data_IF_159942163842
#
_entry.id   IF_159942163842
#
_cell.length_a   1.000
_cell.length_b   1.000
_cell.length_c   1.000
_cell.angle_alpha   90.00
_cell.angle_beta   90.00
_cell.angle_gamma   90.00
#
_symmetry.space_group_name_H-M   'P 1'
#
loop_
_entity.id
_entity.type
_entity.pdbx_description
1 polymer ?
#
# COMPACT_ATOMS: atom_id res chain seq x y z
N UNK A 1 -5.24 -59.67 -9.86
CA UNK A 1 -5.96 -58.38 -9.90
C UNK A 1 -6.02 -57.91 -8.32
N UNK A 2 -4.71 -56.80 -8.20
CA UNK A 2 -4.65 -56.13 -7.18
C UNK A 2 -3.50 -55.26 -6.92
N UNK A 3 -3.89 -53.89 -8.15
CA UNK A 3 -3.62 -53.00 -8.43
C UNK A 3 -3.99 -51.78 -8.84
N UNK A 4 -5.26 -51.72 -8.60
CA UNK A 4 -6.13 -50.44 -8.98
C UNK A 4 -6.93 -49.57 -7.72
N UNK A 5 -6.92 -50.39 -6.53
CA UNK A 5 -7.27 -50.20 -4.93
C UNK A 5 -6.55 -48.84 -4.12
N UNK A 6 -4.83 -49.28 -4.81
CA UNK A 6 -4.11 -47.91 -3.40
C UNK A 6 -4.12 -46.65 -4.24
N UNK A 7 -4.33 -47.04 -5.51
CA UNK A 7 -4.17 -45.12 -6.18
C UNK A 7 -6.04 -44.55 -5.92
N UNK A 8 -6.97 -45.20 -5.53
CA UNK A 8 -7.99 -44.44 -5.44
C UNK A 8 -7.89 -44.05 -3.95
N UNK A 9 -6.99 -44.68 -2.98
CA UNK A 9 -7.00 -44.10 -1.59
C UNK A 9 -6.15 -43.05 -1.29
N UNK A 10 -5.03 -43.06 -2.32
CA UNK A 10 -3.71 -41.78 -2.36
C UNK A 10 -4.85 -40.66 -2.98
N UNK A 11 -5.51 -41.07 -4.18
CA UNK A 11 -5.96 -39.75 -4.49
C UNK A 11 -7.39 -39.05 -3.85
N UNK A 12 -7.76 -39.93 -2.87
CA UNK A 12 -9.39 -39.69 -1.84
C UNK A 12 -8.21 -38.43 -0.66
N UNK A 13 -7.51 -38.75 0.05
CA UNK A 13 -6.89 -38.20 0.95
C UNK A 13 -5.89 -36.69 0.29
N UNK A 14 -5.68 -36.82 -1.20
CA UNK A 14 -5.46 -35.99 -1.46
C UNK A 14 -6.77 -34.50 -1.92
N UNK A 15 -7.53 -35.00 -2.18
CA UNK A 15 -8.91 -34.57 -1.82
C UNK A 15 -9.38 -33.80 -0.62
N UNK A 16 -9.57 -34.52 0.15
CA UNK A 16 -10.15 -34.48 1.74
C UNK A 16 -8.66 -33.66 1.92
N UNK A 17 -7.86 -33.98 1.78
CA UNK A 17 -6.61 -32.64 2.54
C UNK A 17 -6.71 -31.48 1.69
N UNK A 18 -7.31 -31.22 0.74
CA UNK A 18 -7.67 -29.90 0.35
C UNK A 18 -9.04 -29.11 0.63
N UNK A 19 -9.77 -30.19 1.44
CA UNK A 19 -11.07 -29.68 2.00
C UNK A 19 -11.26 -29.34 3.55
N UNK A 20 -9.85 -29.85 4.05
CA UNK A 20 -9.60 -29.36 5.27
C UNK A 20 -8.70 -28.22 5.41
N UNK A 21 -8.12 -27.48 4.18
CA UNK A 21 -7.35 -26.17 4.46
C UNK A 21 -8.34 -24.80 3.83
N UNK A 22 -9.09 -25.12 3.14
CA UNK A 22 -9.88 -24.43 2.12
C UNK A 22 -11.37 -23.51 2.42
N UNK A 23 -12.01 -23.53 3.59
CA UNK A 23 -13.68 -23.45 3.60
C UNK A 23 -14.17 -22.68 4.76
N UNK A 24 -13.20 -22.22 5.55
CA UNK A 24 -13.82 -21.62 6.50
C UNK A 24 -13.29 -19.76 6.77
N UNK A 25 -12.62 -19.56 5.43
CA UNK A 25 -13.07 -18.00 5.64
C UNK A 25 -14.72 -17.34 5.26
N UNK A 26 -15.46 -17.35 5.94
CA UNK A 26 -16.65 -16.27 5.75
C UNK A 26 -16.85 -15.83 4.88
N UNK A 27 -17.46 -15.63 4.00
CA UNK A 27 -17.55 -14.23 2.95
C UNK A 27 -17.95 -13.05 4.47
N UNK A 28 -16.74 -11.94 4.35
CA UNK A 28 -17.22 -10.84 5.35
C UNK A 28 -16.00 -11.06 6.28
N UNK A 29 -15.49 -12.15 7.00
CA UNK A 29 -14.80 -11.83 7.84
C UNK A 29 -14.05 -11.07 8.13
N UNK A 30 -13.17 -10.27 7.45
CA UNK A 30 -12.54 -9.38 7.36
C UNK A 30 -13.60 -7.89 7.37
N UNK A 31 -14.87 -7.87 6.90
CA UNK A 31 -15.62 -6.63 7.55
C UNK A 31 -16.05 -6.47 9.09
N UNK A 32 -16.39 -8.20 9.31
CA UNK A 32 -16.97 -8.26 10.69
C UNK A 32 -15.91 -7.99 11.56
N UNK A 33 -14.76 -8.52 11.30
CA UNK A 33 -13.09 -8.00 12.12
C UNK A 33 -12.89 -6.56 11.91
N UNK A 34 -13.42 -5.83 11.21
CA UNK A 34 -13.03 -4.02 10.57
C UNK A 34 -14.41 -3.57 12.04
N UNK A 35 -15.37 -4.09 11.80
CA UNK A 35 -16.59 -3.26 12.31
C UNK A 35 -16.18 -3.97 13.97
N UNK A 36 -15.90 -5.01 14.20
CA UNK A 36 -15.65 -5.06 15.83
C UNK A 36 -14.71 -4.32 16.50
N UNK A 37 -13.53 -4.02 15.52
CA UNK A 37 -12.22 -3.40 16.10
C UNK A 37 -12.64 -1.53 15.87
N UNK A 38 -13.35 -1.65 14.93
CA UNK A 38 -14.02 0.15 14.55
C UNK A 38 -15.32 0.75 14.40
N UNK A 39 -15.78 0.25 15.60
CA UNK A 39 -17.17 0.33 15.78
C UNK A 39 -17.94 1.56 15.17
N UNK A 40 -17.19 2.88 15.11
CA UNK A 40 -17.71 4.45 14.33
C UNK A 40 -17.02 4.50 13.28
N UNK A 41 -16.25 3.89 12.82
CA UNK A 41 -15.33 4.04 11.85
C UNK A 41 -15.68 3.12 10.47
N UNK A 42 -16.44 3.25 9.07
CA UNK A 42 -17.42 2.44 8.45
C UNK A 42 -16.16 1.96 7.74
N UNK A 43 -16.19 0.68 7.06
CA UNK A 43 -15.25 0.52 6.40
C UNK A 43 -15.19 1.29 4.39
N UNK A 44 -14.30 1.82 4.32
CA UNK A 44 -14.30 2.74 3.02
C UNK A 44 -14.75 1.79 1.82
N UNK A 45 -15.24 2.68 1.26
CA UNK A 45 -15.88 1.69 -0.23
C UNK A 45 -15.04 1.27 -0.83
N UNK A 46 -13.81 1.55 -1.18
CA UNK A 46 -12.41 1.66 -2.01
C UNK A 46 -11.74 0.14 -1.13
N UNK A 47 -12.13 0.37 0.10
CA UNK A 47 -11.46 -1.66 0.60
C UNK A 47 -12.30 -2.68 0.18
N UNK A 48 -13.81 -1.72 0.60
CA UNK A 48 -14.73 -2.72 0.57
C UNK A 48 -14.86 -3.57 -1.02
N UNK A 49 -14.25 -3.02 -2.00
CA UNK A 49 -14.77 -3.40 -3.27
C UNK A 49 -13.21 -4.13 -3.48
N UNK A 50 -12.38 -4.12 -2.84
CA UNK A 50 -11.08 -5.06 -2.96
C UNK A 50 -11.53 -6.28 -1.90
N UNK A 51 -12.38 -6.59 -1.17
CA UNK A 51 -12.14 -7.51 0.12
C UNK A 51 -12.93 -8.97 -1.02
N UNK A 52 -12.27 -9.80 -1.08
CA UNK A 52 -12.57 -11.06 -1.38
C UNK A 52 -13.65 -11.72 -0.78
N UNK A 53 -14.98 -11.72 -1.23
CA UNK A 53 -16.35 -12.18 -0.54
C UNK A 53 -16.68 -13.63 -1.11
N UNK A 54 -16.07 -13.98 -2.17
CA UNK A 54 -15.91 -15.60 -2.59
C UNK A 54 -15.09 -15.90 -3.13
N UNK A 55 -14.40 -17.22 -2.78
CA UNK A 55 -12.92 -17.46 -3.31
C UNK A 55 -13.41 -18.65 -4.06
N UNK A 56 -14.78 -19.08 -4.80
CA UNK A 56 -15.12 -19.37 -6.20
C UNK A 56 -14.57 -18.66 -7.27
N UNK A 57 -15.06 -17.47 -7.05
CA UNK A 57 -14.40 -16.28 -8.17
C UNK A 57 -13.59 -15.53 -7.93
N UNK A 58 -12.54 -15.79 -7.22
CA UNK A 58 -11.35 -15.12 -6.91
C UNK A 58 -10.11 -15.78 -7.87
N UNK A 59 -9.73 -14.74 -8.51
CA UNK A 59 -8.54 -14.90 -9.27
C UNK A 59 -7.27 -13.93 -9.01
N UNK A 60 -6.03 -14.10 -8.78
CA UNK A 60 -5.02 -13.78 -8.52
C UNK A 60 -5.06 -12.50 -9.73
N UNK A 61 -4.14 -11.70 -9.18
CA UNK A 61 -3.92 -10.35 -9.61
C UNK A 61 -2.83 -10.60 -10.65
N UNK A 62 -3.36 -10.91 -12.20
CA UNK A 62 -2.00 -11.18 -13.23
C UNK A 62 -1.08 -9.51 -13.35
N UNK A 63 -0.22 -9.55 -12.44
CA UNK A 63 0.36 -8.44 -12.83
C UNK A 63 0.96 -8.22 -14.13
N UNK A 64 0.60 -7.24 -14.53
CA UNK A 64 0.48 -6.80 -15.99
C UNK A 64 1.05 -5.16 -16.41
N UNK A 65 2.92 -5.41 -16.93
CA UNK A 65 3.12 -4.12 -16.94
C UNK A 65 4.69 -4.18 -16.74
N UNK A 66 5.70 -2.91 -17.06
CA UNK A 66 6.90 -3.22 -16.45
C UNK A 66 6.91 -3.07 -14.76
N UNK A 67 8.13 -3.44 -14.66
CA UNK A 67 8.08 -3.45 -12.82
C UNK A 67 8.08 -1.59 -12.47
N UNK A 68 7.39 -1.08 -11.86
CA UNK A 68 6.97 -0.19 -11.71
C UNK A 68 7.92 0.73 -10.71
N UNK A 69 8.78 1.46 -11.13
CA UNK A 69 10.07 1.91 -10.02
C UNK A 69 9.69 2.68 -9.20
N UNK A 70 8.40 3.54 -9.52
CA UNK A 70 7.90 4.04 -8.20
C UNK A 70 6.66 3.41 -7.57
N UNK A 71 6.82 1.96 -7.66
CA UNK A 71 5.62 1.52 -6.39
C UNK A 71 5.86 2.14 -4.97
N UNK A 72 4.49 2.61 -4.81
CA UNK A 72 4.46 3.26 -3.57
C UNK A 72 4.94 3.17 -2.21
N UNK A 73 4.98 1.63 -1.95
CA UNK A 73 5.51 1.48 -0.73
C UNK A 73 7.13 0.38 -0.55
N UNK A 74 7.87 1.03 -2.20
CA UNK A 74 9.00 0.45 -1.80
C UNK A 74 9.78 1.19 -0.56
N UNK A 75 10.83 1.11 0.11
CA UNK A 75 11.11 1.99 1.28
C UNK A 75 12.19 2.95 0.60
N UNK A 76 11.01 4.09 0.49
CA UNK A 76 11.50 5.26 -0.39
C UNK A 76 12.21 6.12 0.58
N UNK A 77 12.16 6.15 1.68
CA UNK A 77 13.04 6.36 2.90
C UNK A 77 14.55 6.09 2.58
N UNK A 78 14.77 4.83 2.00
CA UNK A 78 16.63 4.37 1.59
C UNK A 78 16.86 4.78 0.14
N UNK A 79 16.33 5.20 -0.70
CA UNK A 79 16.56 4.55 -2.24
C UNK A 79 17.62 5.67 -2.44
N UNK A 80 18.24 5.60 -2.90
CA UNK A 80 19.18 6.25 -3.19
C UNK A 80 18.09 7.45 -4.86
N UNK A 81 18.75 8.58 -4.81
CA UNK A 81 18.55 9.07 -6.41
C UNK A 81 18.88 8.25 -7.17
N UNK A 82 20.11 7.49 -7.53
CA UNK A 82 21.03 6.76 -8.69
C UNK A 82 19.71 5.25 -8.94
N UNK A 83 18.76 5.38 -7.94
CA UNK A 83 17.89 3.73 -8.21
C UNK A 83 16.83 4.53 -9.20
N UNK A 84 16.38 6.02 -8.99
CA UNK A 84 15.86 6.52 -10.12
C UNK A 84 15.93 7.09 -11.23
N UNK A 85 15.92 6.40 -12.57
CA UNK A 85 16.36 7.14 -13.80
C UNK A 85 16.27 8.73 -13.82
N UNK A 86 17.19 9.41 -14.00
CA UNK A 86 17.36 10.84 -13.82
C UNK A 86 16.41 11.59 -14.90
N UNK A 87 15.25 10.85 -15.24
CA UNK A 87 14.24 11.12 -16.38
C UNK A 87 13.04 11.91 -15.79
N UNK A 88 12.69 11.34 -14.51
CA UNK A 88 11.45 11.77 -13.85
C UNK A 88 11.47 12.97 -12.72
N UNK A 89 12.79 13.58 -12.62
CA UNK A 89 12.40 14.84 -11.83
C UNK A 89 10.74 15.64 -11.83
N UNK A 90 9.96 15.44 -12.99
CA UNK A 90 8.89 16.01 -13.28
C UNK A 90 7.44 15.30 -12.63
N UNK A 91 7.50 14.06 -11.89
CA UNK A 91 7.08 13.10 -11.37
C UNK A 91 6.52 13.09 -9.68
N UNK A 92 7.28 14.28 -9.54
CA UNK A 92 7.44 13.35 -7.94
C UNK A 92 6.40 14.40 -6.90
N UNK A 93 6.00 14.24 -5.62
CA UNK A 93 4.51 14.66 -5.54
C UNK A 93 5.26 15.32 -4.22
N UNK A 94 6.42 15.43 -3.92
CA UNK A 94 7.31 16.21 -2.67
C UNK A 94 7.58 17.68 -2.70
N UNK A 95 7.20 18.05 -1.65
CA UNK A 95 6.61 20.10 -1.26
C UNK A 95 7.40 19.90 0.08
N UNK A 96 7.96 21.39 0.30
CA UNK A 96 8.08 21.88 1.61
C UNK A 96 6.79 22.01 2.30
N UNK A 97 6.60 22.07 3.65
CA UNK A 97 5.50 22.42 4.69
C UNK A 97 5.09 24.06 4.03
N UNK A 98 6.09 24.96 4.12
CA UNK A 98 5.86 26.21 3.81
C UNK A 98 5.14 26.38 2.25
N UNK A 99 5.07 25.54 1.50
CA UNK A 99 4.26 25.88 -0.02
C UNK A 99 2.73 25.23 0.36
N UNK A 100 2.45 24.49 1.64
CA UNK A 100 1.23 23.74 1.64
C UNK A 100 -0.19 24.89 2.28
N UNK A 101 -0.08 25.82 1.63
CA UNK A 101 -0.34 26.81 2.07
C UNK A 101 -1.85 27.12 0.89
N UNK A 102 -3.19 28.00 1.10
CA UNK A 102 -3.95 27.97 0.53
C UNK A 102 -3.44 29.50 -0.28
N UNK A 103 -3.63 29.16 -1.60
CA UNK A 103 -3.18 30.02 -2.81
C UNK A 103 -2.31 28.94 -3.74
N UNK A 104 -1.59 28.66 -2.87
CA UNK A 104 -0.20 27.75 -2.96
C UNK A 104 -0.83 26.22 -4.14
N UNK A 105 0.35 26.22 -5.21
CA UNK A 105 0.10 25.21 -6.16
C UNK A 105 0.57 23.59 -6.10
N UNK A 106 0.11 22.58 -5.89
CA UNK A 106 0.21 21.22 -5.61
C UNK A 106 0.18 20.06 -7.28
N UNK A 107 1.51 19.73 -7.45
CA UNK A 107 1.88 18.96 -8.33
C UNK A 107 1.31 17.54 -7.98
N UNK A 108 0.34 17.06 -8.52
CA UNK A 108 -0.43 15.84 -8.39
C UNK A 108 -0.21 15.01 -9.16
N UNK A 109 0.65 13.69 -9.04
CA UNK A 109 0.09 12.93 -10.03
C UNK A 109 -1.29 11.92 -10.38
N UNK A 110 -1.87 12.19 -11.48
CA UNK A 110 -3.00 11.47 -11.90
C UNK A 110 -3.21 9.70 -11.32
N UNK A 111 -4.29 9.27 -11.88
CA UNK A 111 -4.48 8.11 -11.22
C UNK A 111 -3.55 7.69 -12.27
N UNK A 112 -2.53 6.51 -11.51
CA UNK A 112 -2.01 5.60 -11.90
C UNK A 112 -2.67 4.10 -12.33
N UNK A 113 -2.27 3.17 -12.99
CA UNK A 113 -2.76 1.71 -13.72
C UNK A 113 -3.65 1.25 -12.37
N UNK A 114 -4.49 0.83 -11.83
CA UNK A 114 -5.02 0.49 -10.70
C UNK A 114 -4.77 -1.18 -10.83
N UNK A 115 -3.82 -0.91 -9.34
CA UNK A 115 -3.31 -2.48 -9.13
C UNK A 115 -4.58 -2.99 -8.20
N UNK A 116 -4.90 -4.12 -9.07
CA UNK A 116 -6.52 -4.53 -8.99
C UNK A 116 -6.30 -6.30 -7.52
N UNK A 117 -5.39 -6.44 -7.27
CA UNK A 117 -5.32 -6.82 -6.37
C UNK A 117 -6.06 -6.97 -4.95
N UNK A 118 -6.57 -8.44 -5.01
CA UNK A 118 -8.11 -8.42 -3.88
C UNK A 118 -7.36 -8.33 -2.72
N UNK A 119 -7.90 -7.88 -1.69
CA UNK A 119 -7.60 -8.52 0.10
C UNK A 119 -7.98 -9.63 0.25
N UNK A 120 -7.39 -10.66 0.95
CA UNK A 120 -8.01 -12.01 1.11
C UNK A 120 -7.76 -11.74 2.67
N UNK A 121 -8.81 -12.62 3.28
CA UNK A 121 -9.07 -13.23 4.68
C UNK A 121 -8.21 -13.49 5.13
N UNK A 122 -7.60 -12.76 6.89
CA UNK A 122 -6.36 -13.48 7.02
C UNK A 122 -6.28 -15.22 6.93
N UNK A 123 -7.39 -15.60 7.43
CA UNK A 123 -6.60 -17.34 7.16
C UNK A 123 -6.05 -17.38 6.52
N UNK A 124 -7.20 -17.24 5.56
CA UNK A 124 -6.70 -17.47 3.52
C UNK A 124 -5.16 -17.00 3.11
N UNK A 125 -5.07 -15.74 3.52
CA UNK A 125 -3.53 -15.22 3.12
C UNK A 125 -2.07 -15.71 3.87
N UNK A 126 -2.79 -16.32 5.16
CA UNK A 126 -2.25 -17.13 5.87
C UNK A 126 -0.66 -18.48 5.75
N UNK A 127 -2.34 -18.76 4.76
CA UNK A 127 -1.71 -20.34 3.87
C UNK A 127 -1.25 -20.05 2.96
N UNK A 128 -0.55 -18.48 2.31
CA UNK A 128 0.20 -18.54 1.35
C UNK A 128 1.94 -18.11 2.39
N UNK A 129 2.90 -19.07 1.48
CA UNK A 129 4.15 -18.49 2.18
C UNK A 129 4.26 -17.08 1.61
N UNK A 130 5.12 -16.07 2.27
CA UNK A 130 5.29 -14.98 2.38
C UNK A 130 6.43 -14.97 2.81
N UNK A 131 7.85 -14.77 2.31
CA UNK A 131 9.28 -14.95 2.32
C UNK A 131 9.71 -14.88 1.07
N UNK A 132 11.10 -14.23 1.19
CA UNK A 132 12.16 -14.27 -0.27
C UNK A 132 12.56 -15.87 -0.23
N UNK A 133 12.76 -16.39 1.02
CA UNK A 133 13.02 -18.05 0.55
C UNK A 133 12.15 -18.46 0.50
N UNK A 134 11.19 -18.23 0.02
CA UNK A 134 10.19 -19.83 -0.41
C UNK A 134 9.73 -18.80 -1.81
N UNK A 135 10.31 -17.99 -2.84
CA UNK A 135 10.38 -17.84 -3.79
C UNK A 135 9.95 -19.03 -4.42
N UNK A 136 10.31 -19.84 -4.80
CA UNK A 136 9.87 -21.14 -5.70
C UNK A 136 8.82 -21.64 -5.71
N UNK A 137 8.53 -21.50 -3.99
CA UNK A 137 6.48 -22.05 -3.88
C UNK A 137 5.77 -20.92 -3.72
N UNK A 138 6.29 -19.80 -4.19
CA UNK A 138 5.34 -18.32 -4.30
C UNK A 138 4.64 -18.64 -5.77
N UNK A 139 6.49 -18.86 -6.72
CA UNK A 139 6.29 -18.91 -7.84
C UNK A 139 5.03 -20.19 -8.72
N UNK A 140 5.43 -21.60 -7.71
CA UNK A 140 4.45 -22.16 -8.08
C UNK A 140 3.12 -22.06 -7.95
N UNK A 141 2.80 -21.50 -6.21
CA UNK A 141 1.13 -21.36 -5.91
C UNK A 141 0.71 -20.67 -6.69
N UNK A 142 0.91 -19.58 -7.44
CA UNK A 142 0.49 -18.65 -7.90
C UNK A 142 0.66 -18.24 -9.82
N UNK A 143 1.46 -19.98 -10.33
CA UNK A 143 1.58 -20.16 -11.76
C UNK A 143 2.37 -19.39 -12.51
N UNK A 144 3.49 -18.65 -11.84
CA UNK A 144 3.93 -17.60 -12.55
C UNK A 144 5.62 -18.42 -12.81
N UNK A 145 5.51 -17.90 -13.78
CA UNK A 145 6.94 -18.83 -14.90
C UNK A 145 8.24 -17.86 -13.98
N UNK A 146 9.15 -18.74 -14.00
CA UNK A 146 10.74 -18.38 -13.29
C UNK A 146 11.35 -16.99 -14.41
N UNK A 147 11.38 -17.07 -15.42
CA UNK A 147 11.77 -15.69 -16.24
C UNK A 147 10.53 -14.49 -16.50
N UNK A 148 9.73 -14.42 -15.65
CA UNK A 148 8.80 -13.43 -16.06
C UNK A 148 9.17 -12.19 -15.65
N UNK A 149 8.94 -10.85 -15.82
CA UNK A 149 8.69 -9.78 -15.41
C UNK A 149 8.28 -9.67 -14.13
N UNK A 150 7.35 -10.95 -13.73
CA UNK A 150 6.67 -10.37 -12.15
C UNK A 150 7.72 -11.00 -11.32
N UNK A 151 8.37 -11.87 -11.68
CA UNK A 151 9.27 -12.66 -10.29
C UNK A 151 10.02 -11.16 -9.84
N UNK A 152 10.49 -10.09 -10.21
CA UNK A 152 11.35 -9.20 -10.15
C UNK A 152 10.84 -8.26 -9.11
N UNK A 153 9.52 -7.97 -9.01
CA UNK A 153 8.19 -7.14 -8.30
C UNK A 153 8.21 -7.98 -7.48
N UNK A 154 7.68 -9.61 -7.41
CA UNK A 154 7.51 -10.17 -5.97
C UNK A 154 8.68 -10.13 -5.49
N UNK A 155 10.17 -10.32 -5.81
CA UNK A 155 11.32 -10.45 -5.02
C UNK A 155 11.62 -9.38 -4.26
N UNK A 156 11.06 -8.30 -5.48
CA UNK A 156 11.33 -7.03 -5.02
C UNK A 156 10.32 -6.42 -3.54
N UNK A 157 9.57 -6.69 -3.58
CA UNK A 157 8.36 -7.07 -1.87
C UNK A 157 7.96 -7.55 -1.12
N UNK A 158 9.00 -8.82 -1.65
CA UNK A 158 9.63 -9.84 -0.01
C UNK A 158 10.61 -9.48 0.38
N UNK A 159 12.09 -8.85 0.02
CA UNK A 159 12.75 -8.46 0.30
C UNK A 159 12.67 -6.89 0.67
N UNK A 160 11.65 -5.92 0.42
CA UNK A 160 11.30 -4.61 0.97
C UNK A 160 10.48 -5.31 2.63
N UNK A 161 9.80 -5.94 2.33
CA UNK A 161 9.25 -6.25 3.60
C UNK A 161 10.08 -7.06 5.04
N UNK A 162 11.14 -7.60 4.45
CA UNK A 162 11.37 -8.79 5.13
C UNK A 162 13.22 -7.72 5.85
N UNK A 163 13.44 -6.17 5.30
CA UNK A 163 14.59 -5.50 5.50
C UNK A 163 14.13 -5.04 6.90
N UNK A 164 14.94 -4.60 7.61
CA UNK A 164 14.51 -4.09 9.29
C UNK A 164 15.45 -2.83 9.04
N UNK A 165 13.97 -1.63 9.33
CA UNK A 165 14.85 -0.06 9.53
C UNK A 165 14.47 0.05 10.89
N UNK A 166 15.48 0.93 11.33
CA UNK A 166 15.28 1.31 12.91
C UNK A 166 14.39 3.01 12.80
N UNK A 167 14.90 3.60 11.58
CA UNK A 167 13.88 4.87 11.44
C UNK A 167 12.52 4.53 11.61
N UNK A 168 11.97 3.54 11.33
CA UNK A 168 10.42 3.48 11.47
C UNK A 168 9.95 2.05 11.98
N UNK A 169 8.77 2.27 12.06
CA UNK A 169 7.88 0.55 12.87
C UNK A 169 6.87 0.69 11.70
N UNK A 170 7.57 -0.79 11.00
CA UNK A 170 7.08 -1.11 9.78
C UNK A 170 6.35 -2.64 9.77
N UNK A 171 5.44 -2.68 8.80
CA UNK A 171 5.25 -3.93 8.79
C UNK A 171 4.42 -4.26 7.50
N UNK A 172 5.07 -5.39 6.90
CA UNK A 172 3.97 -5.53 5.48
C UNK A 172 2.97 -6.75 6.01
N UNK A 173 1.64 -6.17 5.59
CA UNK A 173 0.21 -6.80 6.14
C UNK A 173 -0.14 -7.31 4.70
N UNK A 174 -0.57 -8.99 5.24
CA UNK A 174 -1.03 -9.88 3.83
C UNK A 174 -2.89 -9.61 4.08
N UNK A 175 -3.56 -9.13 4.93
CA UNK A 175 -4.81 -9.11 5.33
C UNK A 175 -5.48 -7.77 5.26
N UNK A 176 -6.69 -7.09 5.60
CA UNK A 176 -7.16 -6.17 6.18
C UNK A 176 -6.86 -6.69 7.44
N UNK A 177 -7.29 -7.68 8.39
CA UNK A 177 -7.77 -7.37 9.84
C UNK A 177 -6.14 -7.16 10.19
N UNK A 178 -4.94 -7.80 9.28
CA UNK A 178 -3.32 -6.96 9.77
C UNK A 178 -3.31 -5.91 9.72
N UNK A 179 -3.57 -5.03 8.65
CA UNK A 179 -3.72 -3.83 8.42
C UNK A 179 -4.56 -3.07 9.69
N UNK A 180 -5.91 -3.60 10.46
CA UNK A 180 -6.67 -2.86 11.22
C UNK A 180 -5.46 -3.29 13.21
N UNK A 181 -4.99 -4.49 12.93
CA UNK A 181 -4.03 -4.51 14.58
C UNK A 181 -2.71 -3.64 13.98
N UNK A 182 -2.16 -3.48 12.87
CA UNK A 182 -1.03 -2.42 12.95
C UNK A 182 -1.21 -0.98 13.01
N UNK A 183 -2.48 -0.88 12.39
CA UNK A 183 -2.89 0.45 12.58
C UNK A 183 -3.30 1.10 14.21
N UNK A 184 -4.13 0.28 14.75
CA UNK A 184 -4.86 0.99 16.12
C UNK A 184 -3.55 0.65 16.67
N UNK A 185 -2.24 -0.41 17.02
CA UNK A 185 -1.36 -0.43 17.86
C UNK A 185 -0.32 1.18 17.97
N UNK A 186 -0.34 1.49 16.42
CA UNK A 186 0.05 2.67 16.67
C UNK A 186 -0.90 4.26 16.63
N UNK A 187 -1.91 3.95 16.23
CA UNK A 187 -2.75 4.95 16.47
C UNK A 187 -3.82 5.00 17.65
N UNK A 188 -4.12 4.02 18.12
CA UNK A 188 -5.17 4.02 18.70
C UNK A 188 -6.79 3.77 18.72
N UNK A 189 -7.66 3.89 19.07
CA UNK A 189 -8.70 3.69 19.27
C UNK A 189 -9.95 4.70 18.20
N UNK A 190 -8.86 5.78 18.86
CA UNK A 190 -10.39 7.17 18.35
C UNK A 190 -9.26 7.96 17.29
N UNK A 191 -9.26 6.99 15.96
CA UNK A 191 -8.64 7.12 14.76
C UNK A 191 -9.80 6.86 13.87
N UNK A 192 -9.69 8.12 12.89
CA UNK A 192 -9.70 8.32 11.26
C UNK A 192 -9.10 7.45 10.00
N UNK A 193 -9.81 6.52 9.52
CA UNK A 193 -9.00 6.14 8.28
C UNK A 193 -9.69 6.79 6.68
N UNK A 194 -8.53 7.26 6.04
CA UNK A 194 -8.75 8.12 4.81
C UNK A 194 -8.29 7.08 3.79
N UNK A 195 -8.58 7.78 2.64
CA UNK A 195 -8.02 6.99 1.28
C UNK A 195 -7.98 8.39 0.12
N UNK A 196 -7.41 8.42 -0.67
CA UNK A 196 -7.45 9.50 -1.86
C UNK A 196 -8.55 8.50 -3.17
N UNK A 197 -9.00 8.96 -3.41
CA UNK A 197 -9.92 9.37 -4.79
C UNK A 197 -9.55 10.30 -5.82
N UNK A 198 -8.07 10.53 -5.94
CA UNK A 198 -7.81 11.60 -7.35
C UNK A 198 -7.87 10.96 -8.74
N UNK A 199 -9.64 11.46 -8.76
CA UNK A 199 -9.91 11.48 -10.51
C UNK A 199 -9.02 12.03 -11.49
N UNK A 200 -9.00 11.84 -12.93
CA UNK A 200 -8.26 12.84 -13.65
C UNK A 200 -7.42 11.62 -14.73
N UNK A 201 -6.64 12.49 -15.49
CA UNK A 201 -5.66 12.06 -16.78
C UNK A 201 -4.48 11.59 -16.20
N UNK A 202 -3.92 10.72 -16.17
CA UNK A 202 -2.69 9.74 -16.07
C UNK A 202 -1.95 11.14 -16.72
N UNK A 203 -0.54 11.41 -15.49
CA UNK A 203 0.29 12.77 -15.76
C UNK A 203 0.24 13.37 -14.62
N UNK A 204 1.56 14.16 -14.69
CA UNK A 204 1.24 15.05 -13.44
C UNK A 204 0.26 16.20 -13.74
N UNK A 205 -0.43 17.14 -13.04
CA UNK A 205 -0.84 17.89 -12.97
C UNK A 205 -1.64 19.25 -11.91
N UNK A 206 -1.17 20.34 -12.22
CA UNK A 206 -1.02 21.51 -11.46
C UNK A 206 -2.18 21.46 -10.61
N UNK A 207 -2.05 21.84 -9.54
CA UNK A 207 -3.49 22.57 -8.73
C UNK A 207 -3.17 23.41 -8.15
N UNK A 208 -4.29 24.23 -7.33
CA UNK A 208 -4.27 25.46 -6.77
C UNK A 208 -5.10 24.78 -5.29
N UNK A 209 -4.05 25.18 -4.03
CA UNK A 209 -4.70 25.04 -2.62
C UNK A 209 -5.79 25.59 -2.07
N UNK A 210 -7.15 25.31 -2.16
CA UNK A 210 -8.20 25.72 -1.66
C UNK A 210 -8.05 25.72 0.07
N UNK A 211 -8.21 24.99 0.56
CA UNK A 211 -7.97 24.76 1.85
C UNK A 211 -7.30 23.67 2.49
N UNK A 212 -6.78 23.68 3.32
CA UNK A 212 -5.38 22.15 4.25
C UNK A 212 -6.57 22.40 5.74
N UNK A 213 -6.56 20.97 6.30
CA UNK A 213 -6.96 20.33 7.01
C UNK A 213 -6.37 19.50 8.13
N UNK A 214 -5.36 19.42 9.24
CA UNK A 214 -4.80 18.30 10.34
C UNK A 214 -5.85 17.49 10.27
N UNK A 215 -5.28 16.72 9.99
CA UNK A 215 -5.97 14.97 10.54
C UNK A 215 -5.67 14.09 11.64
N UNK A 216 -4.02 14.28 12.01
CA UNK A 216 -3.65 13.69 12.64
C UNK A 216 -2.13 13.59 13.37
N UNK A 217 -1.52 13.69 14.01
CA UNK A 217 -0.38 13.40 14.22
C UNK A 217 0.51 12.21 14.39
N UNK A 218 -0.73 11.25 15.12
CA UNK A 218 -0.36 9.89 15.34
C UNK A 218 -0.68 8.89 13.50
N UNK A 219 0.71 8.72 12.67
CA UNK A 219 0.01 8.64 11.67
C UNK A 219 0.81 7.24 11.16
N UNK A 220 0.05 6.21 10.22
CA UNK A 220 -0.19 5.47 9.78
C UNK A 220 0.03 5.38 8.27
N UNK A 221 0.60 5.17 7.54
CA UNK A 221 0.88 5.27 5.96
C UNK A 221 0.72 3.69 5.17
N UNK A 222 0.06 2.59 4.65
CA UNK A 222 -0.03 1.33 4.02
C UNK A 222 -0.26 1.66 2.71
N UNK A 223 0.97 1.70 2.32
CA UNK A 223 1.39 1.23 0.28
C UNK A 223 0.86 0.03 -0.01
N UNK A 224 0.08 0.24 -0.62
CA UNK A 224 -0.08 -0.72 -1.72
C UNK A 224 0.85 -1.54 -2.44
N UNK A 225 1.64 -2.87 -2.22
CA UNK A 225 2.49 -3.65 -3.10
C UNK A 225 1.66 -4.23 -4.33
N UNK A 226 2.73 -4.13 -5.11
CA UNK A 226 2.62 -5.21 -6.70
C UNK A 226 2.64 -6.40 -6.07
N UNK A 227 2.25 -6.96 -5.80
CA UNK A 227 2.06 -8.31 -5.65
C UNK A 227 0.53 -9.54 -5.92
N UNK A 228 0.60 -10.47 -6.20
CA UNK A 228 -0.26 -11.05 -6.82
C UNK A 228 -2.01 -11.43 -5.98
N UNK A 229 -1.90 -10.61 -4.53
CA UNK A 229 -2.87 -10.40 -3.83
C UNK A 229 -2.53 -9.28 -3.45
N UNK A 230 -3.17 -8.67 -2.57
CA UNK A 230 -3.30 -7.32 -1.87
C UNK A 230 -2.45 -7.84 -0.62
N UNK A 231 -0.89 -6.76 -0.70
CA UNK A 231 0.05 -7.10 0.65
C UNK A 231 -0.26 -5.16 0.56
N UNK A 232 0.30 -4.82 1.77
CA UNK A 232 0.34 -3.69 2.39
C UNK A 232 1.44 -3.22 2.98
N UNK A 233 2.57 -2.37 2.58
CA UNK A 233 3.50 -2.23 3.61
C UNK A 233 3.20 -1.08 4.24
N UNK A 234 2.90 -1.53 5.68
CA UNK A 234 2.73 -0.35 6.22
C UNK A 234 3.51 0.36 7.46
N UNK A 235 3.62 2.00 7.69
CA UNK A 235 4.65 2.24 9.01
C UNK A 235 4.30 2.85 9.55
N UNK A 236 4.74 3.59 10.37
CA UNK A 236 4.81 4.95 11.21
C UNK A 236 5.99 5.36 11.78
N UNK A 237 5.87 6.82 11.09
CA UNK A 237 7.60 7.54 11.17
C UNK A 237 6.91 8.78 12.38
N UNK A 238 8.46 8.80 13.29
CA UNK A 238 8.21 9.64 14.14
C UNK A 238 8.27 11.36 13.99
N UNK A 239 7.33 11.85 13.81
CA UNK A 239 7.17 13.41 14.12
C UNK A 239 6.53 13.50 12.30
N UNK A 240 5.85 13.03 11.96
CA UNK A 240 4.59 12.81 10.80
C UNK A 240 3.64 13.30 11.11
N UNK A 241 2.92 14.26 10.16
CA UNK A 241 1.31 14.98 10.28
C UNK A 241 0.69 14.56 8.98
N UNK A 242 -0.35 14.06 9.31
CA UNK A 242 -1.19 13.74 8.11
C UNK A 242 -2.54 15.29 7.52
N UNK A 243 -2.58 15.47 6.71
CA UNK A 243 -3.74 16.18 6.23
C UNK A 243 -4.27 16.13 5.42
N UNK A 244 -5.69 16.58 4.75
CA UNK A 244 -6.18 16.66 4.01
C UNK A 244 -6.28 18.49 3.47
N UNK A 245 -6.17 18.27 2.08
CA UNK A 245 -6.35 19.63 1.36
C UNK A 245 -7.23 19.41 0.23
N UNK A 246 -8.54 20.61 -0.08
CA UNK A 246 -9.38 20.77 -1.01
C UNK A 246 -8.40 21.25 -2.01
N UNK A 247 -8.17 20.88 -3.61
CA UNK A 247 -7.84 21.44 -4.34
C UNK A 247 -8.37 21.90 -5.58
N UNK A 248 -7.70 22.76 -6.45
CA UNK A 248 -8.28 23.27 -7.47
C UNK A 248 -7.69 23.47 -8.48
N UNK A 249 -8.03 21.84 -9.70
CA UNK A 249 -6.79 21.89 -11.32
C UNK A 249 -7.62 22.95 -12.33
N UNK A 250 -6.39 23.38 -12.80
CA UNK A 250 -6.39 24.21 -14.61
C UNK A 250 -7.58 23.75 -15.22
N UNK A 251 -7.76 22.19 -15.06
CA UNK A 251 -9.40 21.93 -15.93
C UNK A 251 -10.56 21.75 -14.89
N UNK A 252 -11.23 23.02 -15.54
CA UNK A 252 -12.33 23.52 -14.02
C UNK A 252 -13.23 21.80 -13.83
N UNK A 253 -13.15 21.05 -14.23
CA UNK A 253 -13.75 19.46 -13.86
C UNK A 253 -13.33 18.88 -12.82
N UNK A 254 -11.46 18.75 -12.26
CA UNK A 254 -11.02 17.78 -11.50
C UNK A 254 -11.29 19.16 -9.90
N UNK A 255 -12.44 18.53 -9.16
CA UNK A 255 -12.55 18.98 -7.84
C UNK A 255 -11.79 17.46 -7.38
N UNK A 256 -10.79 17.66 -6.98
CA UNK A 256 -10.43 16.73 -5.95
C UNK A 256 -11.15 17.46 -4.53
N UNK A 257 -12.01 17.13 -3.85
CA UNK A 257 -12.81 17.62 -2.92
C UNK A 257 -12.17 17.81 -1.69
N UNK A 258 -11.14 16.28 -1.77
CA UNK A 258 -9.31 15.88 -0.71
C UNK A 258 -8.59 14.71 -1.27
N UNK A 259 -7.41 15.70 -1.23
CA UNK A 259 -6.19 15.33 -1.28
C UNK A 259 -5.58 14.83 0.13
N UNK A 260 -4.96 13.62 0.50
CA UNK A 260 -4.31 13.49 1.38
C UNK A 260 -2.72 13.54 1.39
N UNK A 261 -2.25 14.24 2.34
CA UNK A 261 -0.95 14.30 2.86
C UNK A 261 -0.08 14.37 3.64
N UNK A 262 1.04 13.69 3.75
CA UNK A 262 1.77 13.55 5.32
C UNK A 262 3.02 14.57 4.79
N UNK A 263 3.22 15.07 5.69
CA UNK A 263 4.29 16.22 5.82
C UNK A 263 5.14 15.10 7.43
N UNK A 264 6.83 15.21 7.08
CA UNK A 264 7.47 14.71 8.20
C UNK A 264 8.52 16.10 8.63
N UNK A 265 8.48 16.03 9.65
CA UNK A 265 9.25 17.13 10.40
C UNK A 265 10.66 16.68 10.84
N UNK A 266 10.59 15.40 11.24
CA UNK A 266 12.39 15.06 11.61
C UNK A 266 12.66 13.88 11.01
N UNK A 267 13.62 14.45 9.63
CA UNK A 267 14.13 14.19 8.40
C UNK A 267 15.49 13.73 8.58
N UNK A 268 16.40 14.34 9.54
CA UNK A 268 17.58 14.24 9.87
C UNK A 268 18.07 12.71 9.73
N UNK A 269 17.40 11.76 10.16
CA UNK A 269 18.19 10.12 10.00
C UNK A 269 17.64 9.35 8.89
N UNK A 270 16.70 10.01 7.72
CA UNK A 270 16.66 9.38 6.75
C UNK A 270 18.23 9.60 6.06
N UNK A 271 17.49 8.80 4.94
CA UNK A 271 19.09 8.66 4.02
C UNK A 271 19.26 9.72 3.00
N UNK A 272 20.57 10.87 3.38
CA UNK A 272 21.37 11.63 2.91
C UNK A 272 20.38 11.50 1.02
N UNK A 273 20.94 10.15 0.59
CA UNK A 273 20.55 10.49 -0.68
C UNK A 273 18.91 10.10 -1.10
N UNK A 274 18.47 10.68 -0.46
CA UNK A 274 16.83 10.11 -0.43
C UNK A 274 16.46 10.95 -1.48
N UNK A 275 15.54 10.72 -2.38
CA UNK A 275 15.14 11.58 -3.63
C UNK A 275 14.50 12.80 -3.13
N UNK A 276 13.62 13.07 -1.94
CA UNK A 276 12.91 14.24 -2.10
C UNK A 276 14.02 15.11 -1.81
N UNK A 277 14.99 14.83 -1.19
CA UNK A 277 16.47 15.79 -0.80
C UNK A 277 16.75 16.70 -1.89
N UNK A 278 17.22 15.27 -3.13
CA UNK A 278 17.29 15.35 -4.42
C UNK A 278 16.19 16.57 -5.16
N UNK A 279 14.92 16.34 -4.63
CA UNK A 279 14.19 16.87 -5.72
C UNK A 279 14.11 18.65 -4.70
N UNK A 280 13.64 18.43 -3.71
CA UNK A 280 13.76 20.26 -3.17
C UNK A 280 14.94 20.49 -3.03
N UNK A 281 16.16 19.83 -2.90
CA UNK A 281 17.39 20.39 -3.23
C UNK A 281 17.88 20.68 -1.22
N UNK A 282 17.88 20.24 -0.67
CA UNK A 282 17.54 20.18 0.55
C UNK A 282 18.67 19.00 1.63
N UNK A 283 19.17 19.05 2.29
CA UNK A 283 19.20 18.21 3.24
C UNK A 283 18.95 17.78 4.49
N UNK A 284 19.10 16.42 4.73
CA UNK A 284 18.56 15.74 6.41
C UNK A 284 18.53 16.40 7.15
N UNK A 285 16.99 17.16 7.57
CA UNK A 285 16.80 18.26 8.86
C UNK A 285 16.76 19.51 8.83
N UNK A 286 17.15 19.64 7.73
CA UNK A 286 16.72 20.94 7.15
C UNK A 286 15.19 21.47 7.15
N UNK A 287 14.57 20.92 6.66
CA UNK A 287 13.06 21.52 6.92
C UNK A 287 12.11 20.08 6.60
N UNK A 288 10.61 20.59 7.18
CA UNK A 288 9.69 19.37 6.98
C UNK A 288 9.36 18.92 5.56
N UNK A 289 9.58 18.36 5.22
CA UNK A 289 9.31 17.26 3.76
C UNK A 289 7.88 16.81 3.65
N UNK A 290 7.43 17.59 3.22
CA UNK A 290 5.26 16.91 2.79
C UNK A 290 5.54 15.62 1.62
N UNK A 291 4.59 15.15 0.90
CA UNK A 291 4.16 14.49 -0.18
C UNK A 291 2.81 14.06 -0.23
N UNK A 292 2.04 13.86 -1.05
CA UNK A 292 0.95 13.55 -1.51
C UNK A 292 0.64 12.32 -1.51
N UNK A 293 0.00 11.70 -0.96
CA UNK A 293 -0.12 10.19 -1.18
C UNK A 293 -0.70 9.77 -2.41
N UNK A 294 -0.74 8.63 -2.77
CA UNK A 294 -1.33 7.98 -4.22
C UNK A 294 -2.64 7.36 -3.70
N UNK A 295 -2.89 7.04 -5.08
CA UNK A 295 -4.90 6.54 -4.90
C UNK A 295 -3.97 4.71 -4.50
N UNK A 296 -4.88 4.30 -3.42
CA UNK A 296 -5.14 2.61 -3.17
C UNK A 296 -3.72 2.53 -1.73
N UNK A 297 -3.69 3.95 -1.66
CA UNK A 297 -2.60 3.42 -0.37
C UNK A 297 -3.45 4.09 1.14
N UNK A 298 -3.42 3.72 2.16
CA UNK A 298 -4.53 4.01 3.34
C UNK A 298 -3.75 4.59 4.19
N UNK A 299 -3.94 5.87 4.84
CA UNK A 299 -4.15 6.37 6.23
C UNK A 299 -4.85 6.25 7.65
N UNK A 300 -4.14 5.69 8.51
CA UNK A 300 -4.56 5.86 9.47
C UNK A 300 -4.42 7.49 10.17
N UNK A 301 -4.72 8.48 10.89
CA UNK A 301 -4.92 9.03 11.44
C UNK A 301 -5.36 9.53 12.86
N UNK A 302 -4.51 9.59 13.97
CA UNK A 302 -5.67 10.30 15.49
C UNK A 302 -4.46 11.49 15.87
N UNK A 303 -5.42 12.48 16.41
CA UNK A 303 -4.63 13.74 17.17
C UNK A 303 -3.28 13.21 17.95
#
# INVERSE_FOLDING_TARGET
MASNSIYLFSALIVLVCQQIIGNNALPGAAEVYWNDKLVNVPVPDAIRKLLVTDMHDFHFWHITGPANPGGDGNPKYEQAAEVVEADNKNLTTYFLFEDFLPGMKLRILGPQPTNKAKILPRQVANSYPFSSQHLPQILKRFFIWPDSSQVKNIKKVLESCETKLKIEQRKCVTSLEDMVDFGLAHTGENVGVFQNDIEGQSGVEEFTIIRTKMIGRNVVVCHKEVYPYAVYYCHSLEGTTAFTASVLGRRQKLHADKVLVACHSKTATWNPNHLAFHVLKIKPGEATVCHVIGNNNIVWASP
#
